data_IF_744519024142
#
_entry.id   IF_744519024142
#
_cell.length_a   1.000
_cell.length_b   1.000
_cell.length_c   1.000
_cell.angle_alpha   90.00
_cell.angle_beta   90.00
_cell.angle_gamma   90.00
#
_symmetry.space_group_name_H-M   'P 1'
#
loop_
_entity.id
_entity.type
_entity.pdbx_description
1 polymer ?
#
# COMPACT_ATOMS: atom_id res chain seq x y z
N UNK A 1 -40.05 -66.96 -54.22
CA UNK A 1 -40.14 -66.04 -53.74
C UNK A 1 -39.95 -66.35 -52.59
N UNK A 2 -38.94 -65.82 -52.24
CA UNK A 2 -38.42 -65.37 -50.49
C UNK A 2 -37.73 -64.21 -50.43
N UNK A 3 -38.32 -63.48 -49.69
CA UNK A 3 -37.45 -62.03 -49.11
C UNK A 3 -36.52 -62.31 -48.06
N UNK A 4 -35.40 -62.07 -48.74
CA UNK A 4 -33.98 -61.55 -47.37
C UNK A 4 -34.59 -60.83 -46.07
N UNK A 5 -34.47 -61.46 -44.93
CA UNK A 5 -34.88 -60.34 -43.83
C UNK A 5 -32.99 -60.00 -43.14
N UNK A 6 -33.04 -58.35 -43.28
CA UNK A 6 -32.21 -57.27 -42.74
C UNK A 6 -32.17 -57.65 -41.57
N UNK A 7 -30.94 -58.30 -40.79
CA UNK A 7 -30.81 -57.84 -39.25
C UNK A 7 -30.00 -56.48 -38.87
N UNK A 8 -30.97 -55.44 -38.44
CA UNK A 8 -29.81 -54.28 -37.93
C UNK A 8 -30.12 -54.11 -36.26
N UNK A 9 -28.19 -54.59 -36.30
CA UNK A 9 -27.45 -54.49 -35.08
C UNK A 9 -27.74 -52.95 -34.11
N UNK A 10 -28.80 -52.99 -33.34
CA UNK A 10 -28.96 -51.51 -32.62
C UNK A 10 -27.58 -51.77 -31.73
N UNK A 11 -26.65 -50.94 -31.99
CA UNK A 11 -25.29 -50.25 -30.82
C UNK A 11 -26.14 -49.32 -29.81
N UNK A 12 -26.60 -49.78 -28.93
CA UNK A 12 -27.00 -49.17 -27.59
C UNK A 12 -25.57 -48.49 -26.68
N UNK A 13 -25.50 -46.80 -27.38
CA UNK A 13 -24.71 -46.24 -26.68
C UNK A 13 -24.99 -46.03 -25.24
N UNK A 14 -24.64 -46.35 -24.28
CA UNK A 14 -24.73 -45.98 -22.67
C UNK A 14 -24.29 -44.72 -22.68
N UNK A 15 -25.16 -43.75 -22.28
CA UNK A 15 -24.92 -42.83 -22.19
C UNK A 15 -24.47 -42.31 -20.39
N UNK A 16 -23.15 -42.26 -20.84
CA UNK A 16 -21.96 -41.72 -19.30
C UNK A 16 -22.72 -40.14 -19.06
N UNK A 17 -23.76 -40.57 -18.26
CA UNK A 17 -23.51 -39.52 -16.80
C UNK A 17 -22.50 -38.77 -16.60
N UNK A 18 -22.06 -37.60 -17.27
CA UNK A 18 -20.86 -36.90 -17.12
C UNK A 18 -21.45 -35.82 -15.45
N UNK A 19 -21.45 -36.66 -14.60
CA UNK A 19 -21.75 -35.72 -13.31
C UNK A 19 -20.60 -34.09 -13.02
N UNK A 20 -21.79 -33.20 -13.53
CA UNK A 20 -21.43 -31.75 -13.64
C UNK A 20 -20.95 -31.34 -12.36
N UNK A 21 -19.24 -31.67 -12.29
CA UNK A 21 -18.48 -30.95 -11.02
C UNK A 21 -19.21 -29.66 -10.44
N UNK A 22 -20.22 -29.44 -9.35
CA UNK A 22 -20.76 -28.06 -9.23
C UNK A 22 -19.36 -27.99 -8.98
N UNK A 23 -18.51 -26.61 -9.78
CA UNK A 23 -17.47 -25.96 -8.98
C UNK A 23 -17.79 -24.64 -8.44
N UNK A 24 -17.37 -25.70 -6.72
CA UNK A 24 -17.42 -25.07 -5.50
C UNK A 24 -16.39 -23.74 -5.80
N UNK A 25 -17.41 -22.64 -5.79
CA UNK A 25 -16.10 -21.39 -5.88
C UNK A 25 -15.40 -21.41 -4.62
N UNK A 26 -14.44 -20.94 -4.86
CA UNK A 26 -12.55 -20.89 -4.08
C UNK A 26 -13.58 -19.99 -2.44
N UNK A 27 -13.49 -21.07 -1.25
CA UNK A 27 -13.96 -20.18 -0.40
C UNK A 27 -12.92 -19.53 0.27
N UNK A 28 -13.41 -18.00 -0.02
CA UNK A 28 -12.74 -16.43 0.89
C UNK A 28 -12.32 -16.95 2.46
N UNK A 29 -11.45 -16.92 2.83
CA UNK A 29 -10.91 -17.14 4.04
C UNK A 29 -10.45 -15.37 4.91
N UNK A 30 -10.23 -15.01 5.98
CA UNK A 30 -9.23 -14.27 6.64
C UNK A 30 -9.20 -14.36 8.04
N UNK A 31 -8.03 -13.80 7.87
CA UNK A 31 -6.92 -13.79 8.97
C UNK A 31 -7.47 -12.44 9.54
N UNK A 32 -6.92 -12.13 11.18
CA UNK A 32 -7.23 -10.93 11.50
C UNK A 32 -6.73 -10.27 13.06
N UNK A 33 -5.99 -9.29 13.24
CA UNK A 33 -5.58 -9.02 14.51
C UNK A 33 -5.96 -7.71 14.51
N UNK A 34 -6.69 -7.13 15.03
CA UNK A 34 -7.42 -5.91 16.12
C UNK A 34 -8.64 -5.89 14.46
N UNK A 35 -8.38 -4.44 14.63
CA UNK A 35 -8.75 -3.83 13.09
C UNK A 35 -8.33 -3.60 11.53
N UNK A 36 -7.26 -5.01 11.58
CA UNK A 36 -6.73 -5.10 10.49
C UNK A 36 -7.03 -7.04 9.59
N UNK A 37 -7.41 -6.93 8.77
CA UNK A 37 -7.56 -8.39 8.45
C UNK A 37 -7.14 -8.35 7.03
N UNK A 38 -6.59 -9.65 6.93
CA UNK A 38 -6.35 -10.10 5.20
C UNK A 38 -7.20 -11.12 4.71
N UNK A 39 -7.86 -10.71 3.62
CA UNK A 39 -8.72 -11.57 2.86
C UNK A 39 -8.23 -12.62 2.12
N UNK A 40 -8.06 -14.16 1.85
CA UNK A 40 -7.53 -14.99 0.75
C UNK A 40 -8.04 -16.29 0.57
N UNK A 41 -7.25 -16.64 -0.99
CA UNK A 41 -8.19 -17.75 -0.96
C UNK A 41 -6.87 -19.06 -1.05
N UNK A 42 -7.20 -20.24 -0.26
CA UNK A 42 -6.17 -21.24 -0.59
C UNK A 42 -6.31 -22.09 -1.99
N UNK A 43 -7.01 -21.95 -2.99
CA UNK A 43 -7.40 -22.51 -3.99
C UNK A 43 -7.70 -21.54 -5.10
N UNK A 44 -7.68 -22.02 -6.60
CA UNK A 44 -8.09 -21.44 -7.75
C UNK A 44 -7.03 -20.38 -7.87
N UNK A 45 -7.68 -19.32 -8.42
CA UNK A 45 -6.11 -17.96 -9.55
C UNK A 45 -5.46 -17.35 -8.23
N UNK A 46 -6.60 -17.05 -7.33
CA UNK A 46 -6.33 -16.53 -5.95
C UNK A 46 -5.53 -17.14 -4.91
N UNK A 47 -5.12 -17.75 -5.43
CA UNK A 47 -3.98 -18.92 -4.17
C UNK A 47 -3.33 -17.85 -3.40
N UNK A 48 -3.03 -18.07 -2.16
CA UNK A 48 -1.50 -17.70 -1.90
C UNK A 48 -0.81 -18.67 -1.68
N UNK A 49 0.75 -19.03 -1.46
CA UNK A 49 1.24 -20.02 -1.24
C UNK A 49 1.52 -21.06 -0.08
N UNK A 50 1.06 -22.12 -0.35
CA UNK A 50 0.17 -22.74 0.94
C UNK A 50 1.03 -23.08 2.26
N UNK A 51 2.84 -22.73 2.12
CA UNK A 51 3.78 -22.93 3.09
C UNK A 51 3.07 -22.50 4.91
N UNK A 52 2.73 -23.57 5.40
CA UNK A 52 2.48 -23.04 6.77
C UNK A 52 3.59 -23.61 8.21
N UNK A 53 4.70 -22.73 8.03
CA UNK A 53 5.83 -23.56 8.70
C UNK A 53 5.65 -23.81 10.34
N UNK A 54 4.65 -22.89 10.49
CA UNK A 54 4.37 -23.16 12.35
C UNK A 54 3.41 -24.10 12.43
N UNK A 55 2.76 -24.49 11.29
CA UNK A 55 1.46 -25.34 11.34
C UNK A 55 0.52 -25.18 12.25
N UNK A 56 -0.25 -23.72 12.02
CA UNK A 56 -1.40 -22.75 13.16
C UNK A 56 -2.68 -23.04 11.79
N UNK A 57 -2.37 -23.82 10.59
CA UNK A 57 -3.54 -23.54 9.43
C UNK A 57 -3.69 -22.31 8.96
N UNK A 58 -2.71 -21.53 8.83
CA UNK A 58 -2.76 -20.39 8.03
C UNK A 58 -1.62 -20.38 7.44
N UNK A 59 -1.93 -20.14 5.98
CA UNK A 59 -0.20 -19.95 5.25
C UNK A 59 0.35 -18.89 5.30
N UNK A 60 1.73 -18.91 6.10
CA UNK A 60 2.46 -17.99 6.28
C UNK A 60 2.88 -16.84 5.61
N UNK A 61 2.19 -16.54 4.21
CA UNK A 61 2.44 -15.19 3.52
C UNK A 61 1.18 -14.42 4.13
N UNK A 62 0.14 -15.27 4.75
CA UNK A 62 -0.91 -13.96 4.99
C UNK A 62 -0.83 -13.59 6.37
N UNK A 63 -0.19 -14.61 7.69
CA UNK A 63 0.43 -13.86 8.66
C UNK A 63 1.36 -12.98 8.63
N UNK A 64 2.76 -12.66 8.02
CA UNK A 64 3.48 -12.20 7.25
C UNK A 64 2.94 -11.11 6.53
N UNK A 65 1.67 -10.94 5.86
CA UNK A 65 1.11 -9.37 5.17
C UNK A 65 0.81 -9.04 6.40
N UNK A 66 0.09 -9.65 7.01
CA UNK A 66 -0.50 -8.59 8.47
C UNK A 66 0.56 -8.20 8.92
N UNK A 67 1.55 -9.05 9.54
CA UNK A 67 2.31 -8.83 9.97
C UNK A 67 3.53 -7.07 10.27
N UNK A 68 3.84 -7.70 8.61
CA UNK A 68 4.63 -6.38 8.00
C UNK A 68 3.31 -4.79 8.19
N UNK A 69 2.09 -5.37 8.00
CA UNK A 69 0.87 -4.27 8.05
C UNK A 69 0.83 -3.50 9.34
N UNK A 70 0.93 -4.36 10.31
CA UNK A 70 0.59 -3.96 11.84
C UNK A 70 2.11 -3.44 12.20
N UNK A 71 3.21 -3.94 12.15
CA UNK A 71 4.66 -3.39 11.99
C UNK A 71 4.62 -1.68 11.52
N UNK A 72 4.33 -1.69 10.27
CA UNK A 72 3.90 -0.30 9.09
C UNK A 72 2.92 0.98 10.02
N UNK A 73 1.75 0.23 10.55
CA UNK A 73 0.57 0.95 10.94
C UNK A 73 1.78 1.37 12.68
N UNK A 74 2.29 0.74 13.49
CA UNK A 74 2.91 0.95 14.44
C UNK A 74 4.30 1.72 14.42
N UNK A 75 4.74 2.15 13.68
CA UNK A 75 6.18 2.40 13.40
C UNK A 75 5.39 3.99 12.57
N UNK A 76 4.85 4.03 11.56
CA UNK A 76 4.14 5.58 11.15
C UNK A 76 3.34 6.12 12.03
N UNK A 77 2.36 5.43 12.61
CA UNK A 77 1.40 6.16 13.72
C UNK A 77 2.18 6.05 14.99
N UNK A 78 1.91 5.26 15.77
CA UNK A 78 3.04 4.90 17.53
C UNK A 78 4.33 5.90 17.59
N UNK A 79 5.37 5.42 16.52
CA UNK A 79 6.09 5.47 16.43
C UNK A 79 7.09 7.06 15.98
N UNK A 80 6.29 7.24 14.77
CA UNK A 80 6.93 8.34 14.25
C UNK A 80 5.81 9.53 14.14
N UNK A 81 4.52 9.11 14.68
CA UNK A 81 3.31 9.60 14.80
C UNK A 81 3.01 11.19 13.89
N UNK A 82 2.80 10.22 12.35
CA UNK A 82 1.91 10.37 11.40
C UNK A 82 0.48 10.47 11.94
N UNK A 83 0.04 11.14 11.45
CA UNK A 83 -1.75 11.11 11.91
C UNK A 83 -2.31 9.67 11.44
N UNK A 84 -2.79 8.64 12.17
CA UNK A 84 -3.39 7.74 12.10
C UNK A 84 -4.71 8.16 11.07
N UNK A 85 -4.56 7.32 10.02
CA UNK A 85 -5.74 7.31 9.20
C UNK A 85 -6.90 6.64 9.84
N UNK A 86 -7.35 5.76 10.74
CA UNK A 86 -8.83 5.88 11.45
C UNK A 86 -9.27 7.15 11.92
N UNK A 87 -8.12 7.87 12.07
CA UNK A 87 -8.87 9.48 12.96
C UNK A 87 -9.27 10.47 11.79
N UNK A 88 -8.34 10.25 11.16
CA UNK A 88 -8.43 11.59 10.14
C UNK A 88 -10.32 11.67 9.03
N UNK A 89 -10.28 12.85 9.17
CA UNK A 89 -11.90 13.30 8.67
C UNK A 89 -12.38 12.41 7.11
N UNK A 90 -11.27 11.69 6.47
CA UNK A 90 -11.69 11.35 5.17
C UNK A 90 -11.92 9.29 5.45
N UNK A 91 -11.22 9.53 6.52
CA UNK A 91 -11.50 7.95 6.96
C UNK A 91 -11.58 7.25 8.63
N UNK A 92 -12.15 8.20 9.12
CA UNK A 92 -12.95 8.22 10.69
C UNK A 92 -14.41 7.48 10.77
N UNK A 93 -14.85 7.46 9.38
CA UNK A 93 -15.94 6.25 9.10
C UNK A 93 -15.61 4.46 8.91
N UNK A 94 -14.29 4.15 9.37
CA UNK A 94 -13.52 2.82 9.09
C UNK A 94 -13.31 1.92 10.42
N UNK A 95 -14.40 0.86 9.94
CA UNK A 95 -14.23 0.15 11.04
C UNK A 95 -13.12 -0.50 11.08
N UNK A 96 -12.65 -1.37 9.88
CA UNK A 96 -11.58 -2.46 9.51
C UNK A 96 -10.57 -1.55 8.60
N UNK A 97 -9.30 -2.22 8.50
CA UNK A 97 -8.43 -1.92 7.20
C UNK A 97 -8.19 -4.02 6.66
N UNK A 98 -9.16 -3.59 5.31
CA UNK A 98 -9.33 -5.13 4.45
C UNK A 98 -7.56 -4.88 3.45
N UNK A 99 -7.10 -5.78 3.86
CA UNK A 99 -5.73 -6.39 2.70
C UNK A 99 -6.40 -7.33 2.21
N UNK A 100 -6.68 -7.12 0.42
CA UNK A 100 -7.27 -8.70 -0.53
C UNK A 100 -5.72 -9.09 -1.17
N UNK A 101 -5.53 -10.41 -0.81
CA UNK A 101 -4.66 -11.19 -1.65
C UNK A 101 -5.34 -11.54 -2.95
N UNK A 102 -4.72 -11.17 -3.72
CA UNK A 102 -5.12 -11.27 -5.37
C UNK A 102 -4.02 -11.70 -6.24
N UNK A 103 -4.30 -12.11 -7.05
CA UNK A 103 -3.41 -12.62 -8.41
C UNK A 103 -3.18 -11.17 -9.42
N UNK A 104 -1.63 -11.43 -9.09
CA UNK A 104 -1.36 -9.92 -10.06
C UNK A 104 -2.33 -9.75 -11.12
N UNK A 105 -2.36 -10.52 -12.39
CA UNK A 105 -3.37 -10.24 -13.25
C UNK A 105 -4.74 -9.58 -12.99
N UNK A 106 -5.73 -9.60 -12.40
CA UNK A 106 -6.80 -8.58 -11.74
C UNK A 106 -5.84 -7.33 -11.08
N UNK A 107 -4.41 -7.42 -11.01
CA UNK A 107 -3.94 -6.09 -10.66
C UNK A 107 -3.37 -4.94 -11.66
N UNK A 108 -3.82 -5.51 -12.59
CA UNK A 108 -2.75 -5.03 -14.00
C UNK A 108 -1.52 -5.01 -13.66
N UNK A 109 -0.76 -6.46 -13.21
CA UNK A 109 0.39 -6.89 -13.16
C UNK A 109 0.73 -6.51 -12.31
N UNK A 110 0.18 -5.31 -11.14
CA UNK A 110 1.12 -4.56 -9.82
C UNK A 110 1.19 -5.68 -8.66
N UNK A 111 2.22 -5.13 -8.18
CA UNK A 111 2.69 -6.16 -6.48
C UNK A 111 1.10 -5.83 -5.61
N UNK A 112 0.61 -4.51 -5.55
CA UNK A 112 -0.10 -3.52 -4.54
C UNK A 112 -0.86 -2.88 -4.50
N UNK A 113 -2.06 -2.35 -4.35
CA UNK A 113 -2.93 -1.06 -4.99
C UNK A 113 -3.61 -0.51 -3.85
N UNK A 114 -3.57 0.75 -3.29
CA UNK A 114 -4.21 1.24 -1.69
C UNK A 114 -5.37 1.84 -2.69
N UNK A 115 -7.04 1.71 -2.03
CA UNK A 115 -7.77 2.51 -2.05
C UNK A 115 -7.36 3.74 -1.52
N UNK A 116 -7.75 4.95 -2.15
CA UNK A 116 -8.20 6.25 -1.39
C UNK A 116 -9.90 6.57 -0.57
N UNK A 117 -10.76 5.94 -0.97
CA UNK A 117 -12.14 5.75 -0.61
C UNK A 117 -12.81 4.48 0.08
N UNK A 118 -12.94 4.85 1.35
CA UNK A 118 -13.77 4.14 1.93
C UNK A 118 -14.28 2.92 1.50
N UNK A 119 -14.00 1.35 1.49
CA UNK A 119 -14.95 0.36 0.59
C UNK A 119 -16.17 -0.37 1.37
N UNK A 120 -16.93 -0.63 0.92
CA UNK A 120 -17.91 -1.79 1.65
C UNK A 120 -18.34 -2.87 0.52
N UNK A 121 -17.73 -4.00 1.30
CA UNK A 121 -17.10 -5.29 0.96
C UNK A 121 -18.97 -6.23 1.25
N UNK A 122 -19.51 -5.60 1.72
CA UNK A 122 -20.76 -6.35 2.21
C UNK A 122 -20.60 -7.94 2.86
N UNK A 123 -19.59 -7.85 3.68
CA UNK A 123 -19.12 -9.20 4.24
C UNK A 123 -20.49 -10.19 4.72
N UNK A 124 -20.42 -11.19 5.21
CA UNK A 124 -21.62 -11.73 5.41
C UNK A 124 -21.62 -11.43 7.25
N UNK A 125 -20.70 -11.40 7.79
CA UNK A 125 -20.22 -11.48 9.25
C UNK A 125 -20.31 -9.68 9.40
N UNK A 126 -20.11 -9.11 8.81
CA UNK A 126 -19.91 -7.79 9.38
C UNK A 126 -21.52 -6.82 9.27
N UNK A 127 -21.54 -6.21 10.30
CA UNK A 127 -22.90 -5.33 10.43
C UNK A 127 -22.94 -4.31 9.06
N UNK A 128 -24.50 -4.26 9.09
CA UNK A 128 -24.60 -3.40 7.84
C UNK A 128 -24.13 -2.15 7.65
N UNK A 129 -23.85 -1.22 6.35
CA UNK A 129 -22.86 0.04 6.71
C UNK A 129 -21.61 -0.08 7.01
N UNK A 130 -21.03 -1.34 7.00
CA UNK A 130 -19.07 -1.58 7.93
C UNK A 130 -19.09 -1.16 6.45
N UNK A 131 -17.72 -0.15 6.55
CA UNK A 131 -16.77 1.16 5.69
C UNK A 131 -15.12 0.08 6.22
N UNK A 132 -14.30 0.10 5.35
CA UNK A 132 -12.96 -0.79 5.57
C UNK A 132 -12.25 0.60 4.95
N UNK A 133 -10.65 1.07 5.30
CA UNK A 133 -9.99 1.13 4.29
C UNK A 133 -9.60 -0.20 3.43
N UNK A 134 -8.72 -0.09 2.45
CA UNK A 134 -8.28 -0.75 2.04
C UNK A 134 -7.35 -1.20 1.25
N UNK A 135 -6.61 -2.13 0.77
CA UNK A 135 -5.43 -2.06 -0.17
C UNK A 135 -5.27 -3.71 -0.32
N UNK A 136 -5.12 -3.85 -2.09
CA UNK A 136 -4.47 -4.97 -2.36
C UNK A 136 -3.22 -5.63 -2.40
N UNK A 137 -3.35 -6.77 -2.23
CA UNK A 137 -1.81 -7.21 -2.03
C UNK A 137 -1.37 -8.45 -2.91
N UNK A 138 -0.87 -8.33 -4.04
CA UNK A 138 -0.74 -9.92 -5.00
C UNK A 138 0.03 -11.16 -4.68
N UNK A 139 -0.91 -11.83 -4.76
CA UNK A 139 -0.52 -13.61 -3.97
C UNK A 139 1.19 -13.67 -4.86
N UNK A 140 2.02 -13.11 -5.35
CA UNK A 140 3.58 -13.44 -5.93
C UNK A 140 4.00 -12.74 -5.07
N UNK A 141 3.38 -11.44 -4.19
CA UNK A 141 4.40 -11.26 -2.83
C UNK A 141 5.10 -11.75 -1.71
N UNK A 142 6.08 -12.07 -1.92
CA UNK A 142 7.28 -12.48 -0.27
C UNK A 142 7.04 -11.55 0.64
N UNK A 143 5.95 -11.29 1.58
CA UNK A 143 6.31 -9.87 2.31
C UNK A 143 7.62 -10.52 3.24
N UNK A 144 8.31 -11.44 3.31
CA UNK A 144 9.59 -10.95 4.12
C UNK A 144 11.17 -10.61 3.54
N UNK A 145 10.79 -10.55 1.81
CA UNK A 145 11.78 -9.93 0.92
C UNK A 145 10.92 -8.57 0.48
N UNK A 146 10.06 -8.59 0.21
CA UNK A 146 9.36 -6.99 -0.49
C UNK A 146 8.32 -6.48 0.49
N UNK A 147 8.74 -4.80 0.74
CA UNK A 147 8.52 -4.03 1.32
C UNK A 147 6.71 -3.67 0.96
N UNK A 148 5.91 -4.50 -0.01
CA UNK A 148 4.34 -4.41 -0.54
C UNK A 148 3.28 -3.82 0.42
N UNK A 149 3.49 -4.48 1.68
CA UNK A 149 2.53 -3.90 2.57
C UNK A 149 2.89 -2.61 3.47
N UNK A 150 3.88 -2.46 3.51
CA UNK A 150 4.67 -1.02 3.99
C UNK A 150 4.13 -0.08 3.12
N UNK A 151 4.44 0.02 1.56
CA UNK A 151 4.67 0.77 0.65
C UNK A 151 2.89 1.34 0.83
N UNK A 152 2.20 0.22 0.38
CA UNK A 152 0.31 0.55 0.30
C UNK A 152 -0.01 1.05 1.66
N UNK A 153 0.60 0.75 2.92
CA UNK A 153 -0.15 1.33 4.12
C UNK A 153 0.47 2.95 4.48
N UNK A 154 1.15 3.41 3.80
CA UNK A 154 2.09 4.43 3.72
C UNK A 154 1.06 5.72 2.59
N UNK A 155 0.74 4.98 1.39
CA UNK A 155 -0.66 5.47 0.65
C UNK A 155 -2.07 5.90 1.46
N UNK A 156 -2.08 5.17 2.27
CA UNK A 156 -3.27 4.93 3.17
C UNK A 156 -3.02 6.07 4.14
N UNK A 157 -1.92 6.73 4.71
CA UNK A 157 -1.27 8.00 5.19
C UNK A 157 -1.92 8.69 4.62
N UNK A 158 -1.04 8.94 2.82
CA UNK A 158 -0.87 10.14 2.18
C UNK A 158 -2.78 10.48 1.92
N UNK A 159 -2.98 9.17 1.35
CA UNK A 159 -4.68 9.32 0.97
C UNK A 159 -5.97 9.93 2.13
N UNK A 160 -5.15 9.56 3.46
CA UNK A 160 -6.35 10.01 4.62
C UNK A 160 -5.99 11.58 4.87
N UNK A 161 -5.32 12.10 4.11
CA UNK A 161 -4.59 13.61 4.87
C UNK A 161 -4.84 14.72 3.40
N UNK A 162 -4.84 14.00 2.35
CA UNK A 162 -4.73 14.44 1.25
C UNK A 162 -5.44 14.05 -0.46
N UNK A 163 -5.86 15.02 -0.69
CA UNK A 163 -6.70 14.32 -2.63
C UNK A 163 -5.34 14.14 -3.52
N UNK A 164 -4.30 15.31 -3.53
CA UNK A 164 -3.04 14.44 -4.10
C UNK A 164 -2.32 13.25 -4.86
N UNK A 165 -2.89 12.50 -5.62
CA UNK A 165 -2.62 11.64 -6.75
C UNK A 165 -0.99 11.79 -7.53
N UNK A 166 -0.16 12.83 -7.36
CA UNK A 166 0.67 13.22 -8.37
C UNK A 166 1.55 12.14 -7.91
N UNK A 167 2.36 11.47 -9.11
CA UNK A 167 2.84 10.24 -8.55
C UNK A 167 4.42 9.95 -7.91
N UNK A 168 4.97 11.58 -8.76
CA UNK A 168 6.45 11.85 -8.38
C UNK A 168 6.16 11.89 -6.69
N UNK A 169 4.96 12.50 -6.03
CA UNK A 169 4.80 12.93 -4.80
C UNK A 169 4.44 11.19 -3.72
N UNK A 170 3.18 10.64 -4.35
CA UNK A 170 2.78 9.41 -3.56
C UNK A 170 3.50 8.68 -3.76
N UNK A 171 3.96 7.95 -5.36
CA UNK A 171 4.71 6.64 -5.48
C UNK A 171 6.34 7.25 -5.03
N UNK A 172 6.84 8.46 -5.31
CA UNK A 172 8.58 8.55 -4.76
C UNK A 172 8.22 8.96 -2.96
N UNK A 173 7.70 8.95 -2.32
CA UNK A 173 7.49 8.89 -0.50
C UNK A 173 6.98 7.52 -0.61
N UNK A 174 6.39 7.31 -1.35
CA UNK A 174 5.69 5.78 -0.91
C UNK A 174 7.31 4.53 -0.67
N UNK A 175 7.86 4.85 -2.18
CA UNK A 175 9.39 4.12 -2.04
C UNK A 175 10.79 4.33 -0.88
N UNK A 176 10.42 5.87 -0.40
CA UNK A 176 10.88 6.16 0.90
C UNK A 176 10.51 5.40 1.93
N UNK A 177 9.23 5.48 2.35
CA UNK A 177 8.40 4.72 2.71
C UNK A 177 8.93 3.35 3.29
N UNK A 178 9.30 2.37 2.17
CA UNK A 178 9.67 1.42 1.94
C UNK A 178 11.23 1.08 3.24
N UNK A 179 11.89 2.22 3.56
CA UNK A 179 13.41 2.31 3.78
C UNK A 179 12.94 2.20 5.78
N UNK A 180 11.81 2.62 5.95
CA UNK A 180 11.42 2.75 7.49
C UNK A 180 10.81 0.88 7.83
N UNK A 181 11.27 -0.02 7.01
CA UNK A 181 11.43 -1.51 7.45
C UNK A 181 12.35 -2.10 6.31
N UNK A 182 13.16 -1.12 5.57
CA UNK A 182 14.09 -1.73 5.02
C UNK A 182 15.46 -1.92 5.83
N UNK A 183 17.01 -2.17 5.06
CA UNK A 183 18.13 -1.81 5.89
C UNK A 183 18.61 -0.33 5.07
N UNK A 184 19.21 0.43 6.15
CA UNK A 184 19.68 1.68 5.59
C UNK A 184 18.55 2.66 5.85
N UNK A 185 19.13 4.08 6.09
CA UNK A 185 18.42 5.36 6.48
C UNK A 185 17.83 5.97 5.61
N UNK A 186 18.50 5.65 4.34
CA UNK A 186 17.96 6.32 2.77
C UNK A 186 18.57 5.67 1.88
N UNK A 187 17.26 5.76 0.72
CA UNK A 187 17.32 4.83 -0.44
C UNK A 187 18.67 5.39 -0.97
N UNK A 188 18.79 4.95 -2.63
CA UNK A 188 19.44 5.23 -3.47
C UNK A 188 19.64 6.63 -3.42
N UNK A 189 20.56 7.22 -3.39
CA UNK A 189 20.70 8.90 -3.60
C UNK A 189 21.69 9.23 -5.24
N UNK A 190 20.51 9.61 -6.67
CA UNK A 190 20.99 10.45 -7.81
C UNK A 190 21.01 11.53 -7.85
N UNK A 191 21.96 12.04 -6.90
CA UNK A 191 22.62 13.56 -6.86
C UNK A 191 22.58 14.23 -8.68
N UNK A 192 21.91 14.90 -9.09
CA UNK A 192 21.98 16.04 -10.30
C UNK A 192 21.82 17.40 -9.90
N UNK A 193 23.17 18.15 -10.06
CA UNK A 193 22.83 19.53 -9.84
C UNK A 193 22.45 20.03 -8.44
N UNK A 194 22.59 21.48 -8.41
CA UNK A 194 22.06 22.16 -7.54
C UNK A 194 20.91 22.10 -7.03
N UNK A 195 20.52 22.73 -5.94
CA UNK A 195 19.25 22.95 -5.29
C UNK A 195 19.01 24.18 -4.51
N UNK A 196 17.34 24.89 -5.09
CA UNK A 196 16.75 24.59 -5.24
C UNK A 196 16.64 23.76 -6.32
N UNK A 197 15.76 23.10 -7.51
CA UNK A 197 15.60 22.87 -8.57
C UNK A 197 14.88 24.05 -9.56
N UNK A 198 15.87 24.18 -10.27
CA UNK A 198 15.25 25.30 -11.68
C UNK A 198 14.01 24.80 -12.31
N UNK A 199 12.93 25.52 -12.11
CA UNK A 199 11.80 25.12 -13.09
C UNK A 199 11.47 24.27 -14.76
N UNK A 200 12.91 24.30 -14.57
CA UNK A 200 12.59 23.18 -15.83
C UNK A 200 13.19 21.53 -15.55
N UNK A 201 13.94 21.38 -14.08
CA UNK A 201 14.20 20.80 -13.30
C UNK A 201 12.59 19.63 -12.85
N UNK A 202 11.66 20.77 -12.24
CA UNK A 202 10.55 20.95 -11.72
C UNK A 202 9.45 19.80 -12.55
N UNK A 203 9.79 20.15 -14.02
CA UNK A 203 8.98 19.60 -14.97
C UNK A 203 9.14 18.23 -15.27
N UNK A 204 10.62 18.31 -15.39
CA UNK A 204 10.90 16.65 -15.33
C UNK A 204 10.59 15.61 -13.99
N UNK A 205 10.62 16.37 -13.05
CA UNK A 205 10.30 15.48 -12.06
C UNK A 205 8.76 15.19 -11.77
N UNK A 206 7.88 16.23 -12.02
CA UNK A 206 6.11 15.67 -12.46
C UNK A 206 5.79 14.78 -13.18
N UNK A 207 6.81 14.73 -14.25
CA UNK A 207 6.51 12.86 -14.92
C UNK A 207 7.03 11.80 -14.09
N UNK A 208 7.66 12.23 -13.30
CA UNK A 208 8.38 10.98 -12.67
C UNK A 208 6.99 9.85 -11.57
N UNK A 209 7.90 8.95 -11.45
CA UNK A 209 7.18 7.91 -10.88
C UNK A 209 8.28 6.97 -9.62
N UNK A 210 8.43 6.04 -9.48
CA UNK A 210 9.46 5.67 -8.64
C UNK A 210 10.58 6.44 -8.54
N UNK A 211 11.18 6.63 -10.26
CA UNK A 211 12.05 7.10 -10.12
C UNK A 211 12.56 8.97 -9.29
N UNK A 212 11.33 9.01 -8.63
CA UNK A 212 11.30 10.66 -7.81
C UNK A 212 11.94 10.49 -6.47
N UNK A 213 11.37 9.16 -6.37
CA UNK A 213 12.77 8.57 -4.62
C UNK A 213 13.51 9.53 -4.91
N UNK A 214 14.64 8.71 -5.72
CA UNK A 214 16.05 8.50 -5.88
C UNK A 214 16.69 9.84 -6.27
N UNK A 215 15.78 11.03 -7.56
CA UNK A 215 15.99 11.86 -8.01
C UNK A 215 15.99 13.21 -7.47
N UNK A 216 14.89 12.87 -6.32
CA UNK A 216 14.11 14.24 -5.65
C UNK A 216 14.51 14.04 -4.19
N UNK A 217 13.77 12.73 -3.83
CA UNK A 217 13.30 12.79 -2.33
C UNK A 217 14.82 12.51 -1.78
N UNK A 218 15.19 11.70 -1.97
CA UNK A 218 16.49 11.02 -1.17
C UNK A 218 17.60 12.23 -1.53
N UNK A 219 18.18 12.94 -2.47
CA UNK A 219 18.81 13.58 -2.57
C UNK A 219 18.18 15.21 -1.92
N UNK A 220 17.42 15.45 -1.33
CA UNK A 220 16.82 16.24 -0.93
C UNK A 220 17.12 16.01 0.70
N UNK A 221 16.79 15.00 0.68
CA UNK A 221 16.68 14.42 2.46
C UNK A 221 18.37 14.32 2.71
N UNK A 222 18.75 14.13 1.98
CA UNK A 222 20.55 13.33 2.33
C UNK A 222 20.77 14.45 2.50
N UNK A 223 20.32 16.04 2.16
CA UNK A 223 21.27 17.51 2.24
C UNK A 223 20.63 17.84 3.39
N UNK A 224 19.84 17.27 4.25
CA UNK A 224 18.73 17.97 5.66
C UNK A 224 19.49 17.35 6.40
N UNK A 225 20.14 17.77 7.61
CA UNK A 225 20.52 17.52 8.98
C UNK A 225 19.49 17.94 9.72
N UNK A 226 19.44 16.58 10.71
CA UNK A 226 18.39 16.78 12.00
C UNK A 226 17.25 16.19 11.77
N UNK A 227 16.76 16.28 10.49
CA UNK A 227 15.33 15.98 10.00
C UNK A 227 15.06 14.22 10.10
N UNK A 228 15.49 13.79 11.29
CA UNK A 228 15.23 12.45 11.71
C UNK A 228 15.99 11.41 10.98
N UNK A 229 17.19 10.71 11.54
CA UNK A 229 17.91 9.95 11.12
C UNK A 229 17.20 8.40 11.77
N UNK A 230 17.45 8.82 13.25
CA UNK A 230 17.55 7.49 14.25
C UNK A 230 16.08 7.67 14.58
N UNK A 231 15.36 6.68 14.51
CA UNK A 231 13.74 5.94 14.66
C UNK A 231 13.73 6.12 16.63
N UNK A 232 12.95 7.30 17.20
CA UNK A 232 12.87 7.75 18.80
C UNK A 232 12.44 6.16 19.15
N UNK A 233 13.48 6.11 20.24
CA UNK A 233 12.68 5.17 21.46
C UNK A 233 11.61 5.41 21.95
N UNK A 234 10.43 4.51 22.07
CA UNK A 234 9.34 4.33 22.88
C UNK A 234 8.74 3.02 23.16
N UNK A 235 7.85 3.03 24.24
CA UNK A 235 7.03 1.80 24.25
C UNK A 235 6.18 1.05 23.19
N UNK A 236 6.03 1.84 22.07
CA UNK A 236 6.21 1.06 20.57
C UNK A 236 6.68 0.42 19.98
N UNK A 237 8.05 1.63 19.84
CA UNK A 237 9.22 0.92 19.30
C UNK A 237 9.85 -0.45 20.03
N UNK A 238 9.58 -0.65 21.18
CA UNK A 238 10.03 -1.62 21.81
C UNK A 238 9.37 -3.27 21.49
N UNK A 239 7.87 -2.97 21.44
CA UNK A 239 6.84 -3.49 20.98
C UNK A 239 7.29 -4.04 19.15
N UNK A 240 7.65 -3.19 18.06
CA UNK A 240 8.52 -2.78 17.02
C UNK A 240 9.13 -3.72 16.53
N UNK A 241 10.42 -3.93 17.93
CA UNK A 241 11.72 -5.00 17.69
C UNK A 241 11.30 -6.27 18.17
N UNK A 242 10.52 -6.43 18.98
CA UNK A 242 10.29 -8.03 19.26
C UNK A 242 9.59 -8.51 18.20
N UNK A 243 8.65 -8.02 17.10
CA UNK A 243 8.57 -8.38 15.77
C UNK A 243 9.39 -9.36 15.15
N UNK A 244 8.59 -10.29 14.27
CA UNK A 244 9.17 -11.21 13.77
C UNK A 244 8.48 -12.06 12.67
N UNK A 245 8.67 -12.07 11.32
CA UNK A 245 7.86 -12.90 10.48
C UNK A 245 7.90 -14.40 10.79
N UNK A 246 6.96 -15.40 10.48
CA UNK A 246 7.30 -17.27 10.55
C UNK A 246 8.56 -17.25 10.49
N UNK A 247 8.99 -16.98 9.89
CA UNK A 247 10.84 -17.73 9.42
C UNK A 247 11.17 -17.39 10.39
N UNK A 248 11.26 -16.36 11.63
CA UNK A 248 12.16 -15.81 13.05
C UNK A 248 12.38 -14.68 12.26
N UNK A 249 12.81 -14.02 11.22
CA UNK A 249 13.22 -12.62 10.90
C UNK A 249 12.80 -11.35 11.57
N UNK A 250 13.33 -10.71 11.27
CA UNK A 250 12.61 -9.64 11.99
C UNK A 250 12.06 -8.70 11.03
N UNK A 251 11.39 -8.00 11.36
CA UNK A 251 10.30 -7.33 10.58
C UNK A 251 10.67 -6.21 10.58
N UNK A 252 11.69 -5.54 11.41
CA UNK A 252 12.23 -4.26 11.21
C UNK A 252 13.55 -4.55 11.24
N UNK A 253 14.66 -4.14 10.38
CA UNK A 253 15.52 -4.93 9.88
C UNK A 253 16.57 -4.27 10.68
N UNK A 254 16.57 -2.63 11.14
CA UNK A 254 17.31 -1.25 11.49
C UNK A 254 16.84 -0.41 11.92
N UNK A 255 17.07 0.21 12.52
CA UNK A 255 16.63 1.58 13.21
C UNK A 255 16.55 3.21 12.88
N UNK A 256 17.30 3.10 11.74
CA UNK A 256 17.18 3.82 10.78
C UNK A 256 16.14 4.55 9.52
N UNK A 257 15.71 5.87 9.58
CA UNK A 257 14.90 6.37 8.66
C UNK A 257 15.18 8.06 8.22
N UNK A 258 15.95 8.17 7.33
CA UNK A 258 16.42 9.37 7.09
C UNK A 258 15.28 10.53 6.75
N UNK A 259 14.91 11.48 7.10
CA UNK A 259 13.78 12.54 6.73
C UNK A 259 12.58 12.44 7.20
N UNK A 260 11.99 11.50 8.32
CA UNK A 260 11.01 11.13 8.51
C UNK A 260 9.93 12.10 9.26
N UNK A 261 10.94 13.56 9.89
CA UNK A 261 10.35 13.87 10.24
C UNK A 261 9.70 14.83 9.38
N UNK A 262 10.81 15.33 8.42
CA UNK A 262 10.18 16.56 7.26
C UNK A 262 9.21 16.09 6.50
N UNK A 263 9.28 14.14 5.73
CA UNK A 263 8.33 13.87 5.48
C UNK A 263 6.54 13.77 5.82
N UNK A 264 6.75 13.63 7.71
CA UNK A 264 5.37 13.61 8.25
C UNK A 264 4.94 15.20 7.69
N UNK A 265 5.78 16.10 8.50
CA UNK A 265 5.23 17.64 8.10
C UNK A 265 5.01 18.13 6.67
N UNK A 266 5.54 17.75 5.67
CA UNK A 266 4.85 17.59 4.17
C UNK A 266 3.66 17.12 3.98
N UNK A 267 3.55 16.10 4.76
CA UNK A 267 2.29 15.14 4.41
C UNK A 267 0.86 16.10 4.98
N UNK A 268 1.23 16.37 6.17
CA UNK A 268 0.46 16.99 7.28
C UNK A 268 -0.18 18.68 6.32
N UNK A 269 1.06 19.34 5.81
CA UNK A 269 0.82 20.75 5.13
C UNK A 269 0.25 20.48 4.04
N UNK A 270 0.26 19.32 3.22
CA UNK A 270 -0.36 19.08 1.66
C UNK A 270 -1.95 18.98 1.79
N UNK A 271 -2.35 17.86 3.75
CA UNK A 271 -3.63 18.26 3.73
C UNK A 271 -4.22 19.57 3.96
N UNK A 272 -3.74 20.67 4.23
CA UNK A 272 -3.96 21.96 4.28
C UNK A 272 -3.94 22.61 2.89
N UNK A 273 -2.85 22.18 2.01
CA UNK A 273 -2.93 22.59 0.59
C UNK A 273 -3.82 21.99 -0.34
N UNK A 274 -4.55 21.10 -0.37
CA UNK A 274 -5.37 20.86 -0.74
C UNK A 274 -6.72 21.61 -0.86
N UNK A 275 -6.98 21.85 0.05
CA UNK A 275 -8.25 22.77 0.08
C UNK A 275 -7.97 23.80 -0.60
N UNK A 276 -6.87 24.46 -0.55
CA UNK A 276 -6.32 25.99 -1.35
C UNK A 276 -6.24 25.60 -2.55
N UNK A 277 -5.58 24.42 -2.74
CA UNK A 277 -5.42 23.91 -4.39
C UNK A 277 -7.19 23.75 -4.76
N UNK A 278 -7.93 22.95 -4.59
CA UNK A 278 -9.52 22.92 -4.68
C UNK A 278 -10.47 24.00 -4.75
N UNK A 279 -9.90 24.94 -4.08
CA UNK A 279 -10.61 26.29 -4.14
C UNK A 279 -10.01 27.33 -5.47
N UNK A 280 -8.70 27.27 -5.28
CA UNK A 280 -8.52 27.92 -6.61
C UNK A 280 -8.33 27.39 -7.93
N UNK A 281 -8.02 26.36 -8.07
CA UNK A 281 -8.35 25.58 -9.20
C UNK A 281 -9.99 25.28 -9.69
N UNK A 282 -10.89 26.08 -9.14
CA UNK A 282 -12.23 26.13 -9.08
C UNK A 282 -13.16 24.40 -9.16
N UNK A 283 -12.20 23.66 -8.36
CA UNK A 283 -13.06 22.11 -8.58
C UNK A 283 -14.31 22.09 -7.68
N UNK A 284 -15.28 21.57 -8.01
CA UNK A 284 -16.86 21.11 -7.93
C UNK A 284 -16.91 20.26 -6.80
N UNK A 285 -15.69 18.98 -7.26
CA UNK A 285 -15.34 17.78 -6.72
C UNK A 285 -13.60 17.33 -6.58
N UNK A 286 -13.48 16.74 -6.10
CA UNK A 286 -12.14 15.83 -6.17
C UNK A 286 -12.28 14.38 -6.95
N UNK A 287 -13.14 14.92 -8.57
CA UNK A 287 -12.69 13.50 -9.43
C UNK A 287 -11.48 12.88 -9.00
N UNK A 288 -11.30 11.78 -9.71
CA UNK A 288 -9.69 11.20 -10.14
C UNK A 288 -8.99 11.89 -11.41
N UNK A 289 -9.57 12.48 -11.82
CA UNK A 289 -8.84 13.14 -12.63
C UNK A 289 -8.13 14.76 -12.33
N UNK A 290 -9.22 14.78 -11.43
CA UNK A 290 -8.79 16.36 -10.43
C UNK A 290 -7.42 15.58 -9.20
N UNK A 291 -7.48 15.11 -8.96
CA UNK A 291 -6.44 14.61 -7.98
C UNK A 291 -5.15 14.21 -8.46
N UNK A 292 -5.51 13.60 -9.98
CA UNK A 292 -4.09 13.21 -10.79
C UNK A 292 -3.55 14.56 -11.04
N UNK A 293 -4.54 15.59 -11.69
CA UNK A 293 -3.99 16.69 -12.68
C UNK A 293 -2.81 17.15 -12.19
N UNK A 294 -1.66 17.17 -13.55
CA UNK A 294 -0.72 18.33 -13.57
C UNK A 294 -0.71 19.92 -12.64
N UNK A 295 -2.01 20.32 -12.84
CA UNK A 295 -1.89 21.46 -11.98
C UNK A 295 -1.72 21.37 -10.36
N UNK A 296 -1.85 20.41 -10.14
CA UNK A 296 -1.87 19.98 -8.33
C UNK A 296 0.24 20.39 -7.93
N UNK A 297 0.90 19.66 -9.16
CA UNK A 297 1.98 19.61 -8.85
C UNK A 297 3.00 21.26 -8.69
N UNK A 298 2.49 22.32 -8.65
CA UNK A 298 2.63 23.59 -8.45
C UNK A 298 1.95 23.94 -6.76
N UNK A 299 1.47 23.44 -6.43
CA UNK A 299 0.70 23.30 -4.81
C UNK A 299 1.72 22.58 -4.07
N UNK A 300 1.85 20.96 -4.70
CA UNK A 300 2.64 20.28 -4.17
C UNK A 300 3.96 20.42 -3.58
N UNK A 301 4.80 21.23 -5.00
CA UNK A 301 6.35 21.54 -5.16
C UNK A 301 6.34 22.77 -4.19
N UNK A 302 5.48 23.37 -4.06
CA UNK A 302 5.68 24.81 -3.35
C UNK A 302 5.27 24.32 -1.79
N UNK A 303 4.60 23.82 -1.00
CA UNK A 303 4.48 23.04 0.11
C UNK A 303 5.70 22.64 0.28
N UNK A 304 6.42 21.55 -0.46
CA UNK A 304 7.44 20.97 -0.12
C UNK A 304 8.73 22.20 0.47
N UNK A 305 8.79 22.90 -1.02
CA UNK A 305 9.91 24.21 -0.54
C UNK A 305 9.29 24.39 0.69
N UNK A 306 8.54 24.86 0.86
CA UNK A 306 8.38 26.22 2.10
C UNK A 306 8.45 24.93 3.35
N UNK A 307 8.07 23.43 3.22
CA UNK A 307 8.02 22.61 4.30
C UNK A 307 9.65 22.67 4.47
N UNK A 308 10.76 22.40 3.26
CA UNK A 308 12.37 22.51 3.35
C UNK A 308 13.04 23.71 3.96
N UNK A 309 12.42 24.57 3.75
CA UNK A 309 13.04 25.99 3.79
C UNK A 309 12.76 26.05 5.39
N UNK A 310 11.79 25.71 6.33
CA UNK A 310 11.92 25.63 7.54
C UNK A 310 13.19 24.41 8.43
N UNK A 311 13.46 23.58 7.70
CA UNK A 311 14.40 22.58 7.98
C UNK A 311 15.65 23.35 7.89
N UNK A 312 15.95 23.90 6.80
CA UNK A 312 17.52 24.72 6.44
C UNK A 312 17.62 25.77 7.76
N UNK A 313 16.71 26.88 7.89
CA UNK A 313 16.38 27.64 8.51
C UNK A 313 16.83 27.24 10.02
N UNK A 314 16.08 26.47 10.73
CA UNK A 314 16.26 25.91 11.71
C UNK A 314 17.68 25.08 12.39
N UNK A 315 18.81 25.15 11.14
CA UNK A 315 20.06 24.44 10.89
C UNK A 315 21.16 25.44 11.28
N UNK A 316 20.61 26.50 11.19
CA UNK A 316 21.95 27.38 11.39
C UNK A 316 21.18 28.05 13.19
#
# INVERSE_FOLDING_TARGET
MLPVTACFVLLQASADQAQVAVSSEPKLRVHESGKIRVFYYTEGNHAVNPTDLNRNGIPDQVEDVLTQTLAAQTLFVEVLRFPDPFSTSRFRGASFLDIQLRHKDTMKKRRGEAFDELQSFKRRKDPAGTLSMCFNVATSVDPCKELTPTHEFFHLIQSSLSYFKNRWYTEGTARWAERAMGRGALGPVKLSGAWPSTEERASRLFAMTYDASEQFWNPMLARMDGCGETLPDSPAMKGLLAMSYVDGSKVLRDKQLKGWKFIREVVMALGETDDVAFNELGYDRWSEANQRSPRNDAYIFRTVMTVARKYQAGAQ
#
